data_IF_110453179481
#
_entry.id   IF_110453179481
#
_cell.length_a   1.000
_cell.length_b   1.000
_cell.length_c   1.000
_cell.angle_alpha   90.00
_cell.angle_beta   90.00
_cell.angle_gamma   90.00
#
_symmetry.space_group_name_H-M   'P 1'
#
loop_
_entity.id
_entity.type
_entity.pdbx_description
1 polymer ?
#
# COMPACT_ATOMS: atom_id res chain seq x y z
N UNK A 1 14.23 16.46 -34.50
CA UNK A 1 13.87 16.84 -32.88
C UNK A 1 13.36 15.12 -32.70
N UNK A 2 14.42 14.74 -31.62
CA UNK A 2 14.30 13.27 -31.01
C UNK A 2 13.60 13.19 -29.96
N UNK A 3 12.08 12.78 -30.26
CA UNK A 3 11.37 12.14 -28.52
C UNK A 3 11.72 11.00 -28.23
N UNK A 4 12.57 11.05 -26.93
CA UNK A 4 13.04 10.21 -26.71
C UNK A 4 12.01 9.28 -25.72
N UNK A 5 11.44 8.27 -26.21
CA UNK A 5 10.28 7.32 -25.58
C UNK A 5 10.95 6.94 -24.23
N UNK A 6 11.05 7.80 -23.18
CA UNK A 6 10.46 7.78 -21.84
C UNK A 6 9.58 6.23 -20.86
N UNK A 7 10.24 5.51 -21.18
CA UNK A 7 9.42 4.37 -20.65
C UNK A 7 8.84 3.85 -18.70
N UNK A 8 7.92 4.73 -18.92
CA UNK A 8 7.85 5.04 -17.44
C UNK A 8 7.27 3.61 -16.83
N UNK A 9 8.60 2.93 -15.50
CA UNK A 9 7.91 2.10 -14.99
C UNK A 9 8.07 2.47 -14.02
N UNK A 10 6.58 3.71 -13.46
CA UNK A 10 6.35 3.92 -12.02
C UNK A 10 4.45 4.28 -12.10
N UNK A 11 4.22 3.35 -12.56
CA UNK A 11 2.56 2.55 -12.10
C UNK A 11 2.67 2.10 -10.42
N UNK A 12 2.77 2.98 -9.52
CA UNK A 12 2.14 2.65 -7.78
C UNK A 12 2.03 4.02 -7.22
N UNK A 13 2.18 4.77 -7.65
CA UNK A 13 1.80 6.23 -6.79
C UNK A 13 1.55 7.54 -7.16
N UNK A 14 0.57 7.40 -7.65
CA UNK A 14 -1.12 8.40 -8.07
C UNK A 14 -2.32 7.57 -7.57
N UNK A 15 -2.84 7.53 -6.07
CA UNK A 15 -3.77 7.79 -5.62
C UNK A 15 -3.92 7.60 -4.42
N UNK A 16 -3.85 8.14 -3.37
CA UNK A 16 -4.15 7.91 -1.98
C UNK A 16 -4.13 9.14 -1.34
N UNK A 17 -5.30 10.20 -0.89
CA UNK A 17 -5.07 10.95 -0.24
C UNK A 17 -5.55 10.82 1.25
N UNK A 18 -3.90 11.37 1.85
CA UNK A 18 -4.06 10.61 2.88
C UNK A 18 -5.29 11.83 3.91
N UNK A 19 -6.35 11.26 4.45
CA UNK A 19 -7.23 12.33 5.42
C UNK A 19 -6.26 12.59 7.16
N UNK A 20 -6.20 13.24 7.11
CA UNK A 20 -5.59 14.07 8.06
C UNK A 20 -5.87 13.25 9.58
N UNK A 21 -5.48 12.19 9.94
CA UNK A 21 -5.27 11.91 11.68
C UNK A 21 -4.05 11.88 12.66
N UNK A 22 -3.91 12.90 13.24
CA UNK A 22 -2.67 14.10 14.16
C UNK A 22 -2.67 13.11 14.95
N UNK A 23 -1.64 12.28 15.24
CA UNK A 23 -1.01 11.94 16.46
C UNK A 23 0.04 11.57 16.53
N UNK A 24 0.99 12.37 16.89
CA UNK A 24 2.24 12.09 17.17
C UNK A 24 2.91 11.27 18.64
N UNK A 25 3.11 9.78 17.76
CA UNK A 25 4.13 8.65 18.54
C UNK A 25 5.16 8.61 17.99
N UNK A 26 6.23 8.56 19.05
CA UNK A 26 7.47 8.06 18.78
C UNK A 26 7.59 6.69 17.86
N UNK A 27 8.14 6.65 16.69
CA UNK A 27 7.97 5.17 16.18
C UNK A 27 9.58 4.66 16.58
N UNK A 28 9.49 4.00 18.00
CA UNK A 28 10.28 2.70 17.72
C UNK A 28 10.02 2.17 16.76
N UNK A 29 10.92 1.23 15.87
CA UNK A 29 10.86 0.48 15.14
C UNK A 29 10.68 -1.39 15.83
N UNK A 30 9.57 -1.37 15.56
CA UNK A 30 9.57 -3.14 16.02
C UNK A 30 11.13 -3.59 15.45
N UNK A 31 12.00 -4.00 16.10
CA UNK A 31 13.04 -5.07 15.60
C UNK A 31 13.41 -6.56 15.23
N UNK A 32 12.02 -6.55 15.58
CA UNK A 32 12.02 -8.16 15.53
C UNK A 32 10.80 -7.95 14.10
N UNK A 33 11.17 -7.92 12.70
CA UNK A 33 10.43 -9.00 11.94
C UNK A 33 10.11 -10.43 12.53
N UNK A 34 9.29 -10.87 13.43
CA UNK A 34 9.21 -12.11 13.97
C UNK A 34 8.72 -13.35 12.61
N UNK A 35 9.75 -14.05 12.98
CA UNK A 35 9.36 -15.26 12.17
C UNK A 35 7.95 -15.94 11.85
N UNK A 36 7.39 -14.61 11.09
CA UNK A 36 5.50 -15.07 11.07
C UNK A 36 5.65 -15.66 9.24
N UNK A 37 4.59 -16.85 9.16
CA UNK A 37 4.76 -17.19 8.12
C UNK A 37 4.05 -16.20 6.83
N UNK A 38 4.38 -16.22 5.53
CA UNK A 38 3.49 -15.65 4.38
C UNK A 38 2.21 -15.19 4.82
N UNK A 39 1.97 -13.83 4.25
CA UNK A 39 -0.02 -14.00 4.91
C UNK A 39 -0.83 -15.00 4.53
N UNK A 40 -0.26 -15.73 3.27
CA UNK A 40 -0.91 -16.61 2.69
C UNK A 40 -1.50 -17.57 4.22
N UNK A 41 -0.37 -18.03 4.79
CA UNK A 41 -0.24 -19.03 6.04
C UNK A 41 -0.13 -18.67 7.49
N UNK A 42 -0.85 -17.17 7.53
CA UNK A 42 -0.98 -16.74 9.08
C UNK A 42 -2.24 -17.41 8.87
N UNK A 43 -2.64 -17.80 10.37
CA UNK A 43 -3.80 -18.30 11.01
C UNK A 43 -4.82 -17.40 10.99
N UNK A 44 -6.48 -17.43 10.88
CA UNK A 44 -7.40 -16.61 10.71
C UNK A 44 -7.35 -16.29 12.73
N UNK A 45 -7.69 -15.12 12.68
CA UNK A 45 -8.00 -15.24 14.13
C UNK A 45 -9.12 -15.64 14.80
N UNK A 46 -9.34 -16.27 15.94
CA UNK A 46 -10.58 -16.63 16.62
C UNK A 46 -11.73 -16.04 16.17
N UNK A 47 -12.13 -14.91 16.03
CA UNK A 47 -12.96 -14.06 15.79
C UNK A 47 -13.34 -14.14 14.33
N UNK A 48 -12.17 -13.96 13.50
CA UNK A 48 -12.23 -13.97 11.94
C UNK A 48 -13.14 -15.48 11.36
N UNK A 49 -12.82 -16.55 12.39
CA UNK A 49 -12.96 -17.86 12.04
C UNK A 49 -14.93 -17.74 12.54
N UNK A 50 -15.26 -17.38 13.69
CA UNK A 50 -16.18 -16.80 13.79
C UNK A 50 -17.13 -16.37 12.95
N UNK A 51 -16.49 -14.98 12.44
CA UNK A 51 -17.07 -14.34 11.32
C UNK A 51 -17.41 -15.28 10.33
N UNK A 52 -16.38 -16.12 10.12
CA UNK A 52 -16.23 -17.04 8.49
C UNK A 52 -17.97 -17.71 8.81
N UNK A 53 -17.64 -18.73 9.62
CA UNK A 53 -18.99 -19.26 9.93
C UNK A 53 -20.01 -19.11 10.40
N UNK A 54 -20.45 -17.60 10.47
CA UNK A 54 -21.71 -17.18 10.73
C UNK A 54 -22.09 -15.99 9.34
N UNK A 55 -20.99 -15.94 8.57
CA UNK A 55 -22.08 -15.09 7.24
C UNK A 55 -22.43 -15.96 6.68
N UNK A 56 -23.71 -15.74 5.98
CA UNK A 56 -24.89 -16.46 5.78
C UNK A 56 -24.91 -16.00 3.59
N UNK A 57 -24.06 -14.86 3.25
CA UNK A 57 -23.82 -14.80 1.90
C UNK A 57 -22.79 -14.19 1.64
N UNK A 58 -22.38 -14.62 0.93
CA UNK A 58 -20.62 -14.82 0.52
C UNK A 58 -20.23 -13.42 0.58
N UNK A 59 -20.77 -12.40 1.15
CA UNK A 59 -20.79 -10.66 1.13
C UNK A 59 -20.63 -10.64 2.93
N UNK A 60 -19.39 -10.39 3.06
CA UNK A 60 -19.68 -9.03 4.50
C UNK A 60 -19.86 -7.75 4.43
N UNK A 61 -21.57 -7.40 4.84
CA UNK A 61 -21.63 -6.22 4.78
C UNK A 61 -21.39 -5.62 6.33
N UNK A 62 -21.06 -3.85 6.16
CA UNK A 62 -20.55 -3.72 7.16
C UNK A 62 -21.47 -3.72 8.73
N UNK A 63 -23.28 -3.97 7.71
CA UNK A 63 -23.84 -4.10 9.49
C UNK A 63 -24.00 -5.54 9.75
N UNK A 64 -24.09 -6.51 8.83
CA UNK A 64 -23.54 -7.60 8.99
C UNK A 64 -22.11 -7.85 10.52
N UNK A 65 -21.03 -6.94 9.90
CA UNK A 65 -19.95 -7.52 10.61
C UNK A 65 -20.37 -6.56 12.00
N UNK A 66 -20.98 -5.26 11.94
CA UNK A 66 -21.06 -4.94 13.03
C UNK A 66 -22.25 -6.02 14.37
N UNK A 67 -23.07 -6.39 13.38
CA UNK A 67 -24.11 -7.24 14.34
C UNK A 67 -23.31 -8.83 15.19
N UNK A 68 -22.70 -9.13 13.97
CA UNK A 68 -21.81 -10.34 14.07
C UNK A 68 -20.50 -9.96 15.41
N UNK A 69 -20.06 -9.01 15.48
CA UNK A 69 -18.83 -8.03 16.30
C UNK A 69 -20.01 -8.61 17.26
N UNK A 70 -20.72 -7.69 17.50
CA UNK A 70 -21.63 -7.84 18.96
C UNK A 70 -22.34 -9.15 19.43
N UNK A 71 -22.36 -9.89 18.69
CA UNK A 71 -22.71 -11.40 18.95
C UNK A 71 -21.91 -12.11 19.54
N UNK A 72 -20.34 -11.76 18.71
CA UNK A 72 -18.89 -12.37 19.44
C UNK A 72 -18.92 -11.91 20.99
N UNK A 73 -18.81 -10.69 21.15
CA UNK A 73 -18.81 -10.36 22.59
C UNK A 73 -19.56 -10.76 23.79
N UNK A 74 -21.08 -11.53 23.19
CA UNK A 74 -22.05 -11.66 24.21
C UNK A 74 -21.72 -13.87 23.95
N UNK A 75 -21.01 -14.05 23.57
CA UNK A 75 -20.88 -15.29 23.32
C UNK A 75 -20.35 -15.68 24.57
N UNK A 76 -20.75 -17.48 25.46
CA UNK A 76 -19.82 -17.59 26.63
C UNK A 76 -18.39 -18.19 26.21
N UNK A 77 -18.26 -17.87 27.50
CA UNK A 77 -16.62 -18.73 27.12
C UNK A 77 -16.11 -19.82 26.71
N UNK A 78 -16.89 -20.90 26.90
CA UNK A 78 -17.31 -22.20 26.51
C UNK A 78 -17.55 -22.02 25.04
N UNK A 79 -18.41 -21.43 24.76
CA UNK A 79 -18.70 -20.90 22.70
C UNK A 79 -17.46 -20.37 22.07
N UNK A 80 -16.77 -19.58 22.31
CA UNK A 80 -15.61 -18.81 22.10
C UNK A 80 -14.27 -20.05 22.32
N UNK A 81 -14.27 -20.90 23.33
CA UNK A 81 -13.25 -22.04 23.21
C UNK A 81 -13.55 -23.15 22.44
N UNK A 82 -14.58 -23.18 21.33
CA UNK A 82 -14.96 -24.03 20.46
C UNK A 82 -14.26 -23.64 19.23
N UNK A 83 -14.36 -21.88 19.00
CA UNK A 83 -13.48 -20.99 17.71
C UNK A 83 -11.97 -21.08 18.37
N UNK A 84 -11.30 -21.25 19.44
CA UNK A 84 -9.78 -21.34 19.64
C UNK A 84 -9.75 -22.81 19.55
N UNK A 85 -10.40 -23.97 19.64
CA UNK A 85 -9.80 -25.02 19.22
C UNK A 85 -10.02 -25.50 17.78
N UNK A 86 -10.53 -24.53 17.01
CA UNK A 86 -10.74 -24.47 15.63
C UNK A 86 -9.83 -23.84 14.87
N UNK A 87 -9.89 -21.99 15.90
CA UNK A 87 -8.19 -21.48 15.03
C UNK A 87 -7.03 -22.31 15.32
N UNK A 88 -6.58 -23.30 16.29
CA UNK A 88 -5.35 -24.32 16.54
C UNK A 88 -5.47 -25.28 15.69
N UNK A 89 -6.71 -25.83 15.43
CA UNK A 89 -6.45 -27.09 14.04
C UNK A 89 -6.62 -26.08 12.41
N UNK A 90 -6.95 -24.95 11.96
CA UNK A 90 -6.18 -24.76 10.85
C UNK A 90 -5.13 -23.52 10.90
N UNK A 91 -4.40 -23.16 11.68
CA UNK A 91 -3.36 -22.99 12.28
C UNK A 91 -2.27 -24.46 11.95
N UNK A 92 -2.46 -25.65 12.73
CA UNK A 92 -1.58 -26.37 12.32
C UNK A 92 -1.57 -26.89 10.43
N UNK A 93 -2.87 -27.22 9.72
CA UNK A 93 -3.38 -27.18 8.72
C UNK A 93 -2.95 -26.58 7.77
N UNK A 94 -2.28 -25.23 7.97
CA UNK A 94 -1.73 -24.34 7.02
C UNK A 94 -0.33 -24.51 7.29
N UNK A 95 0.59 -24.21 8.61
CA UNK A 95 1.99 -24.78 8.57
C UNK A 95 2.58 -25.99 7.80
N UNK A 96 1.27 -27.16 8.26
CA UNK A 96 2.08 -28.12 7.26
C UNK A 96 1.46 -27.80 5.97
N UNK A 97 0.45 -27.07 5.45
CA UNK A 97 0.38 -26.89 4.16
C UNK A 97 2.16 -26.27 3.63
N UNK A 98 2.18 -25.07 4.05
CA UNK A 98 3.91 -24.49 3.87
C UNK A 98 4.83 -25.14 3.85
N UNK A 99 4.61 -26.30 5.17
CA UNK A 99 5.95 -27.16 5.11
C UNK A 99 5.93 -28.52 3.96
N UNK A 100 4.73 -28.48 3.39
CA UNK A 100 4.80 -29.90 2.71
C UNK A 100 5.19 -28.98 1.17
N UNK A 101 5.42 -27.75 1.01
CA UNK A 101 6.03 -27.09 -0.64
C UNK A 101 7.33 -26.86 -0.23
N UNK A 102 7.88 -27.32 -1.82
CA UNK A 102 8.98 -27.13 -2.21
C UNK A 102 10.40 -26.50 -1.22
N UNK A 103 11.55 -26.31 -0.86
CA UNK A 103 12.15 -25.82 0.02
C UNK A 103 12.85 -24.52 -0.66
N UNK A 104 12.65 -24.25 -2.17
CA UNK A 104 12.76 -23.49 -2.88
C UNK A 104 11.50 -22.16 -2.78
N UNK A 105 10.42 -23.09 -3.00
CA UNK A 105 8.78 -22.22 -2.91
C UNK A 105 9.00 -21.49 -1.34
N UNK A 106 9.16 -22.68 -0.31
CA UNK A 106 9.00 -21.40 1.30
C UNK A 106 9.93 -20.96 1.22
N UNK A 107 11.04 -20.77 0.75
CA UNK A 107 12.11 -19.07 0.54
C UNK A 107 11.87 -18.55 0.13
N UNK A 108 10.79 -18.55 -1.06
CA UNK A 108 10.38 -17.29 -2.05
C UNK A 108 8.97 -17.05 -1.23
N UNK A 109 8.39 -17.45 -0.93
CA UNK A 109 6.90 -17.26 -0.33
C UNK A 109 7.78 -16.36 1.33
N UNK A 110 8.40 -16.46 1.87
CA UNK A 110 9.43 -15.84 2.87
C UNK A 110 9.59 -14.73 2.28
N UNK A 111 10.47 -14.36 1.23
CA UNK A 111 10.85 -13.76 0.77
C UNK A 111 10.03 -12.20 0.34
N UNK A 112 8.64 -12.78 -0.28
CA UNK A 112 8.02 -12.14 -0.61
C UNK A 112 7.27 -11.41 0.01
N UNK A 113 7.13 -11.94 1.10
CA UNK A 113 6.20 -11.74 2.74
C UNK A 113 7.30 -10.54 3.16
N UNK A 114 8.52 -10.79 3.25
CA UNK A 114 9.47 -10.03 3.79
C UNK A 114 9.97 -8.64 2.75
N UNK A 115 9.67 -8.86 2.05
CA UNK A 115 9.58 -7.39 0.79
C UNK A 115 8.36 -6.70 1.10
N UNK A 116 7.22 -7.56 1.12
CA UNK A 116 5.64 -6.42 1.55
C UNK A 116 6.05 -6.12 2.93
N UNK A 117 6.34 -6.51 3.71
CA UNK A 117 6.24 -5.97 5.18
C UNK A 117 7.60 -4.98 5.20
N UNK A 118 8.46 -4.58 4.30
CA UNK A 118 9.63 -3.57 4.39
C UNK A 118 8.79 -2.18 3.65
N UNK A 119 8.32 -3.22 2.33
CA UNK A 119 7.38 -1.91 1.37
C UNK A 119 6.37 -1.07 2.26
N UNK A 120 5.23 -1.80 3.27
CA UNK A 120 4.20 -1.62 4.25
C UNK A 120 5.02 -0.37 5.00
N UNK A 121 6.31 -1.07 5.55
CA UNK A 121 7.08 0.07 6.42
C UNK A 121 7.73 1.29 6.03
N UNK A 122 8.16 1.01 4.87
CA UNK A 122 8.40 2.12 3.75
C UNK A 122 7.19 3.13 3.43
N UNK A 123 6.34 3.00 3.26
CA UNK A 123 4.65 3.99 3.18
C UNK A 123 4.12 4.26 4.57
N UNK A 124 4.16 3.56 5.31
CA UNK A 124 4.20 4.20 6.33
C UNK A 124 4.93 5.63 7.18
N UNK A 125 6.18 5.04 6.73
CA UNK A 125 7.14 5.92 7.01
C UNK A 125 7.06 7.36 6.17
N UNK A 126 7.01 7.17 4.97
CA UNK A 126 6.29 8.28 4.17
C UNK A 126 5.08 9.37 4.17
N UNK A 127 4.38 8.21 4.82
CA UNK A 127 3.18 9.12 5.62
C UNK A 127 3.56 9.62 6.95
N UNK A 128 4.24 9.30 7.28
CA UNK A 128 4.07 10.00 9.00
C UNK A 128 5.29 10.77 9.14
N UNK A 129 6.39 11.05 7.92
CA UNK A 129 7.47 12.19 7.70
C UNK A 129 7.09 13.22 6.73
N UNK A 130 5.57 13.25 6.33
CA UNK A 130 5.11 14.28 4.91
C UNK A 130 6.50 14.19 3.53
N UNK A 131 6.62 12.81 3.44
CA UNK A 131 7.24 12.95 2.18
C UNK A 131 6.69 13.57 1.28
N UNK A 132 7.25 14.57 0.41
CA UNK A 132 6.68 15.57 -0.64
C UNK A 132 5.94 14.63 -1.78
N UNK A 133 4.68 14.90 -1.98
CA UNK A 133 4.21 14.58 -3.23
C UNK A 133 4.74 14.77 -4.53
N UNK A 134 4.78 13.23 -5.34
CA UNK A 134 5.27 13.64 -6.85
C UNK A 134 4.37 14.76 -7.30
N UNK A 135 5.15 16.12 -7.98
CA UNK A 135 3.99 16.69 -8.97
C UNK A 135 3.26 15.70 -9.90
N UNK A 136 2.24 16.39 -10.32
CA UNK A 136 1.20 15.68 -10.95
C UNK A 136 2.10 15.72 -12.65
N UNK A 137 1.53 14.49 -13.64
CA UNK A 137 2.50 15.09 -14.98
C UNK A 137 1.48 16.35 -15.58
N UNK A 138 2.39 16.43 -16.35
CA UNK A 138 1.60 17.87 -17.36
C UNK A 138 0.12 17.49 -17.95
N UNK A 139 -0.21 16.67 -18.26
CA UNK A 139 -1.27 15.97 -19.02
C UNK A 139 -2.27 16.17 -17.60
N UNK A 140 -1.88 15.26 -16.44
CA UNK A 140 -2.75 15.40 -15.00
C UNK A 140 -2.94 17.15 -14.88
N UNK A 141 -1.94 18.08 -15.14
CA UNK A 141 -2.08 19.43 -14.72
C UNK A 141 -3.47 19.96 -15.95
N UNK A 142 -2.95 19.99 -16.98
CA UNK A 142 -3.88 19.76 -18.18
C UNK A 142 -5.59 19.29 -17.74
N UNK A 143 -5.66 18.29 -17.73
CA UNK A 143 -6.61 17.08 -17.10
C UNK A 143 -7.65 17.91 -16.13
N UNK A 144 -6.82 18.53 -15.07
CA UNK A 144 -7.54 19.28 -13.95
C UNK A 144 -7.72 20.68 -14.22
N UNK A 145 -7.46 21.17 -15.11
CA UNK A 145 -7.90 22.49 -15.97
C UNK A 145 -9.09 22.24 -16.30
N UNK A 146 -9.65 21.61 -17.09
CA UNK A 146 -10.71 20.97 -17.56
C UNK A 146 -11.76 20.97 -16.69
N UNK A 147 -12.99 21.70 -16.89
CA UNK A 147 -14.43 20.85 -16.22
C UNK A 147 -14.70 19.77 -16.20
N UNK A 148 -14.89 19.26 -14.45
CA UNK A 148 -14.74 17.49 -13.86
C UNK A 148 -16.31 17.33 -14.90
N UNK A 149 -16.23 16.33 -15.84
CA UNK A 149 -17.81 15.85 -16.46
C UNK A 149 -17.60 16.32 -17.76
N UNK A 150 -17.20 17.52 -18.23
CA UNK A 150 -17.38 17.79 -19.69
C UNK A 150 -17.06 17.04 -20.89
N UNK A 151 -15.78 16.17 -20.62
CA UNK A 151 -15.33 15.32 -21.23
C UNK A 151 -14.80 13.82 -20.96
N UNK A 152 -14.93 12.98 -21.38
CA UNK A 152 -14.07 11.45 -21.15
C UNK A 152 -12.99 11.47 -21.14
N UNK A 153 -12.65 10.30 -20.51
CA UNK A 153 -10.84 10.21 -20.59
C UNK A 153 -10.19 10.58 -22.22
N UNK A 154 -11.62 9.93 -22.60
CA UNK A 154 -10.27 9.66 -24.39
C UNK A 154 -10.10 10.69 -25.28
N UNK A 155 -11.42 11.81 -24.78
CA UNK A 155 -11.71 13.24 -25.89
C UNK A 155 -10.81 14.74 -24.80
N UNK A 156 -10.49 13.92 -23.83
CA UNK A 156 -9.41 15.03 -23.20
C UNK A 156 -8.12 14.48 -23.60
N UNK A 157 -7.82 12.95 -23.47
CA UNK A 157 -6.72 12.93 -24.16
C UNK A 157 -6.35 13.39 -25.62
N UNK A 158 -7.24 13.16 -26.77
CA UNK A 158 -7.59 13.96 -28.00
C UNK A 158 -7.07 15.01 -28.06
N UNK A 159 -7.79 16.13 -27.44
CA UNK A 159 -7.41 17.50 -27.25
C UNK A 159 -6.11 17.81 -26.29
N UNK A 160 -5.66 16.95 -25.54
CA UNK A 160 -4.43 17.59 -25.18
C UNK A 160 -3.27 16.86 -26.44
N UNK A 161 -3.10 16.00 -27.03
CA UNK A 161 -2.19 15.83 -28.02
C UNK A 161 -2.78 16.67 -29.21
N UNK A 162 -3.79 17.48 -29.36
CA UNK A 162 -3.91 18.76 -30.10
C UNK A 162 -3.81 19.90 -29.50
N UNK A 163 -3.22 20.39 -28.67
CA UNK A 163 -2.85 21.07 -28.10
C UNK A 163 -1.38 22.11 -28.99
N UNK A 164 -1.49 23.22 -29.16
CA UNK A 164 -0.65 24.00 -29.34
C UNK A 164 0.31 24.38 -29.21
N UNK A 165 1.36 24.43 -29.49
CA UNK A 165 2.98 24.73 -28.31
C UNK A 165 2.76 25.79 -27.45
N UNK A 166 1.87 27.07 -27.61
CA UNK A 166 2.36 28.23 -27.56
C UNK A 166 0.48 28.07 -25.82
N UNK A 167 -0.29 27.36 -25.64
CA UNK A 167 -1.03 26.21 -25.26
C UNK A 167 -0.49 25.44 -23.96
N UNK A 168 0.18 24.59 -24.45
CA UNK A 168 1.18 23.13 -23.79
C UNK A 168 2.04 24.01 -23.06
N UNK A 169 3.23 25.36 -23.23
CA UNK A 169 3.66 25.93 -22.86
C UNK A 169 3.22 26.19 -21.58
N UNK A 170 2.03 26.55 -21.47
CA UNK A 170 1.35 27.11 -19.98
C UNK A 170 1.55 25.91 -19.24
N UNK A 171 0.87 25.13 -19.47
CA UNK A 171 1.30 23.25 -18.65
C UNK A 171 2.67 23.16 -18.68
N UNK A 172 3.64 23.03 -19.32
CA UNK A 172 4.39 22.82 -19.00
C UNK A 172 5.51 23.92 -17.78
N UNK A 173 5.31 25.04 -17.88
CA UNK A 173 5.87 26.14 -17.08
C UNK A 173 5.69 25.87 -15.93
N UNK A 174 4.23 25.04 -15.71
CA UNK A 174 3.30 25.16 -14.19
C UNK A 174 4.31 23.69 -13.62
N UNK A 175 4.41 22.89 -14.58
CA UNK A 175 4.74 21.27 -14.22
C UNK A 175 6.39 21.62 -13.77
N UNK A 176 7.09 22.31 -14.85
CA UNK A 176 8.44 22.40 -14.51
C UNK A 176 8.77 23.28 -12.94
N UNK A 177 8.11 24.50 -12.91
CA UNK A 177 8.06 25.06 -11.54
C UNK A 177 7.58 24.13 -10.45
N UNK A 178 6.76 23.22 -10.15
CA UNK A 178 6.13 22.52 -9.52
C UNK A 178 6.91 21.30 -9.43
N UNK A 179 7.78 20.88 -10.16
CA UNK A 179 8.84 20.02 -10.55
C UNK A 179 9.96 20.35 -9.86
N UNK A 180 10.14 21.42 -9.84
CA UNK A 180 11.77 22.21 -9.15
C UNK A 180 11.13 22.25 -7.56
N UNK A 181 10.36 22.77 -7.12
CA UNK A 181 9.49 22.95 -5.74
C UNK A 181 9.63 21.38 -5.08
N UNK A 182 9.30 20.75 -5.66
CA UNK A 182 9.39 19.32 -5.55
C UNK A 182 10.56 18.75 -5.13
N UNK A 183 11.78 18.79 -5.98
CA UNK A 183 12.94 18.54 -5.75
C UNK A 183 13.85 19.26 -4.19
N UNK A 184 13.47 20.55 -4.40
CA UNK A 184 13.96 21.60 -3.13
C UNK A 184 13.41 20.59 -1.93
N UNK A 185 11.75 20.36 -1.86
CA UNK A 185 11.32 19.59 -0.80
C UNK A 185 12.00 18.21 -0.60
N UNK A 186 12.24 17.66 -1.44
CA UNK A 186 12.57 16.21 -1.52
C UNK A 186 14.11 16.01 -0.90
N UNK A 187 14.89 17.39 -1.09
CA UNK A 187 16.16 17.54 -1.09
C UNK A 187 16.10 17.77 0.66
N UNK A 188 15.34 18.85 1.36
CA UNK A 188 15.50 19.04 2.53
C UNK A 188 14.72 18.10 3.05
N UNK A 189 13.74 17.36 2.93
CA UNK A 189 13.38 16.21 3.45
C UNK A 189 14.45 14.97 3.82
N UNK A 190 15.20 14.64 2.70
CA UNK A 190 16.64 13.27 2.67
C UNK A 190 17.43 14.56 3.90
N UNK A 191 17.76 15.31 3.72
CA UNK A 191 18.70 15.76 5.21
C UNK A 191 18.09 15.90 6.43
N UNK A 192 16.51 15.42 6.54
CA UNK A 192 15.83 15.19 8.11
C UNK A 192 16.28 13.60 8.32
N UNK A 193 15.66 13.21 7.32
CA UNK A 193 15.43 11.61 7.35
C UNK A 193 16.09 10.60 6.60
N UNK A 194 17.39 11.28 5.54
CA UNK A 194 18.24 10.29 4.60
C UNK A 194 18.63 9.40 4.92
N UNK A 195 18.95 9.41 6.01
CA UNK A 195 20.13 7.68 6.72
C UNK A 195 19.18 6.97 7.01
N UNK A 196 17.80 7.05 7.65
CA UNK A 196 16.63 6.04 8.13
C UNK A 196 15.87 5.55 6.80
N UNK A 197 15.37 6.44 5.53
CA UNK A 197 15.55 5.77 4.58
C UNK A 197 16.82 4.66 3.62
N UNK A 198 17.77 5.37 3.88
CA UNK A 198 18.66 4.71 3.38
C UNK A 198 18.78 2.86 3.94
N UNK A 199 18.70 2.98 5.43
CA UNK A 199 18.48 1.74 6.19
C UNK A 199 17.35 0.93 5.30
N UNK A 200 16.02 1.57 5.65
CA UNK A 200 15.03 0.85 4.72
C UNK A 200 15.33 0.80 3.40
N UNK A 201 15.81 0.97 2.55
CA UNK A 201 16.07 0.71 1.38
C UNK A 201 17.44 -0.19 0.98
N UNK A 202 18.00 0.29 1.67
CA UNK A 202 19.04 -1.10 1.66
C UNK A 202 18.44 -2.48 2.18
N UNK A 203 17.72 -2.72 3.36
CA UNK A 203 16.63 -3.78 3.79
C UNK A 203 16.15 -4.44 2.74
N UNK A 204 15.24 -3.34 2.28
CA UNK A 204 14.44 -4.50 0.57
C UNK A 204 15.53 -4.24 -0.41
N UNK A 205 16.97 -3.99 -0.66
CA UNK A 205 17.28 -4.53 -1.94
C UNK A 205 18.29 -6.00 -1.28
N UNK A 206 18.22 -6.25 0.02
CA UNK A 206 19.65 -7.13 0.23
C UNK A 206 18.08 -8.02 0.73
N UNK A 207 17.00 -8.07 0.59
CA UNK A 207 16.14 -9.01 0.57
C UNK A 207 15.80 -9.68 -0.99
N UNK A 208 15.95 -9.20 -1.79
CA UNK A 208 15.89 -9.53 -3.60
C UNK A 208 17.17 -10.14 -4.22
N UNK A 209 18.17 -9.88 -2.99
CA UNK A 209 19.37 -10.86 -3.23
C UNK A 209 19.79 -12.21 -3.11
N UNK A 210 18.83 -12.31 -2.27
CA UNK A 210 19.04 -13.90 -1.07
C UNK A 210 18.03 -14.78 -2.13
#
# INVERSE_FOLDING_TARGET
MIITNFRFTNILFNKIKPQKLSTAATASFPSSISKRLPTVYNPPTTFSIYIQENIKKNSLTKLEFSRLSKQWKLLSDEEKERFTTLQKLKASEKLEEFHQLPKHEQNQKLQEHHEKQIQIILFRFFDKTDYPNCPLSIFDVYRRSIEPGKFSLNEIQEHFEELFDDEMKIYMNKFTHEMHEYHLAVKKWKQTHGHKFNVLKKKLHSSQKS
#
